data_IF_525511006414
#
_entry.id   IF_525511006414
#
_cell.length_a   1.000
_cell.length_b   1.000
_cell.length_c   1.000
_cell.angle_alpha   90.00
_cell.angle_beta   90.00
_cell.angle_gamma   90.00
#
_symmetry.space_group_name_H-M   'P 1'
#
loop_
_entity.id
_entity.type
_entity.pdbx_description
1 polymer ?
#
# COMPACT_ATOMS: atom_id res chain seq x y z
N UNK A 1 -3.74 -34.25 82.93
CA UNK A 1 -4.34 -33.64 83.71
C UNK A 1 -4.81 -32.09 83.51
N UNK A 2 -5.27 -31.30 83.74
CA UNK A 2 -6.49 -29.78 83.97
C UNK A 2 -5.18 -28.82 83.79
N UNK A 3 -5.38 -28.08 83.34
CA UNK A 3 -6.08 -27.23 82.87
C UNK A 3 -6.15 -25.41 84.31
N UNK A 4 -6.26 -24.16 84.27
CA UNK A 4 -6.48 -22.98 83.25
C UNK A 4 -6.02 -22.09 83.80
N UNK A 5 -5.73 -21.14 82.89
CA UNK A 5 -5.96 -19.44 82.65
C UNK A 5 -5.59 -18.53 83.67
N UNK A 6 -4.92 -17.38 83.50
CA UNK A 6 -5.55 -16.41 82.89
C UNK A 6 -4.72 -15.28 82.76
N UNK A 7 -4.56 -14.38 81.63
CA UNK A 7 -3.91 -13.05 81.39
C UNK A 7 -2.95 -12.36 81.80
N UNK A 8 -1.99 -12.00 80.69
CA UNK A 8 -1.16 -10.67 80.60
C UNK A 8 -1.67 -9.82 79.24
N UNK A 9 -1.84 -8.82 80.00
CA UNK A 9 -2.61 -7.44 79.49
C UNK A 9 -0.94 -7.04 78.29
N UNK A 10 -0.67 -6.77 77.37
CA UNK A 10 0.25 -5.80 76.48
C UNK A 10 -0.54 -5.08 75.79
N UNK A 11 0.42 -3.74 76.22
CA UNK A 11 -0.09 -2.34 76.08
C UNK A 11 -0.08 -2.01 74.54
N UNK A 12 -1.16 -0.82 74.34
CA UNK A 12 -1.41 -0.23 73.20
C UNK A 12 0.04 0.95 73.19
N UNK A 13 0.89 1.08 71.55
CA UNK A 13 1.66 2.50 71.32
C UNK A 13 0.85 2.48 69.94
N UNK A 14 -0.07 3.08 70.18
CA UNK A 14 -0.33 3.95 68.65
C UNK A 14 0.83 4.98 68.12
N UNK A 15 1.25 4.73 66.86
CA UNK A 15 1.80 5.71 66.30
C UNK A 15 1.18 6.73 65.62
N UNK A 16 0.66 7.49 65.25
CA UNK A 16 0.14 8.60 64.81
C UNK A 16 0.96 9.13 63.54
N UNK A 17 0.74 8.72 62.73
CA UNK A 17 1.35 9.42 61.23
C UNK A 17 0.32 10.49 60.68
N UNK A 18 0.10 11.72 61.09
CA UNK A 18 -0.78 12.99 59.91
C UNK A 18 0.07 12.88 58.50
N UNK A 19 -0.75 12.40 57.78
CA UNK A 19 -0.82 12.67 56.20
C UNK A 19 -1.50 13.68 55.81
N UNK A 20 -1.17 15.00 55.59
CA UNK A 20 -1.89 15.97 55.06
C UNK A 20 -2.34 16.09 53.61
N UNK A 21 -3.47 15.78 53.37
CA UNK A 21 -4.59 15.94 52.11
C UNK A 21 -3.88 17.48 51.05
N UNK A 22 -2.17 17.02 50.56
CA UNK A 22 -2.15 18.58 49.77
C UNK A 22 -2.37 17.96 48.10
N UNK A 23 -3.54 19.44 47.65
CA UNK A 23 -3.84 18.81 46.48
C UNK A 23 -2.35 19.51 46.02
N UNK A 24 -1.61 18.62 44.85
CA UNK A 24 -0.79 19.48 43.83
C UNK A 24 -1.47 19.98 42.66
N UNK A 25 -1.07 21.53 43.05
CA UNK A 25 -0.88 22.50 42.01
C UNK A 25 -0.30 22.32 40.58
N UNK A 26 -0.57 22.33 39.93
CA UNK A 26 -0.35 22.44 38.43
C UNK A 26 1.45 23.10 38.37
N UNK A 27 2.47 22.14 37.91
CA UNK A 27 4.06 22.74 37.91
C UNK A 27 3.59 23.45 36.45
N UNK A 28 4.04 24.99 36.54
CA UNK A 28 3.99 25.59 35.10
C UNK A 28 5.33 25.80 34.29
N UNK A 29 6.50 24.50 34.65
CA UNK A 29 7.29 24.10 33.51
C UNK A 29 7.65 22.58 33.47
N UNK A 30 6.67 22.13 33.83
CA UNK A 30 6.63 20.67 32.74
C UNK A 30 5.86 21.07 31.37
N UNK A 31 6.62 20.49 30.67
CA UNK A 31 6.38 20.79 29.28
C UNK A 31 4.55 20.00 28.87
N UNK A 32 3.88 20.41 27.67
CA UNK A 32 2.67 19.35 27.61
C UNK A 32 3.13 18.18 27.24
N UNK A 33 2.26 17.12 27.07
CA UNK A 33 1.94 15.77 26.47
C UNK A 33 2.32 16.03 24.54
N UNK A 34 1.93 17.17 24.34
CA UNK A 34 2.10 17.55 22.85
C UNK A 34 3.86 18.08 22.75
N UNK A 35 4.48 18.82 23.57
CA UNK A 35 5.83 19.06 23.57
C UNK A 35 6.77 18.16 23.44
N UNK A 36 6.59 16.77 24.80
CA UNK A 36 6.95 15.53 24.43
C UNK A 36 6.95 14.46 23.01
N UNK A 37 6.00 14.99 21.81
CA UNK A 37 5.84 14.37 20.75
C UNK A 37 6.61 15.48 20.01
N UNK A 38 6.92 16.52 19.87
CA UNK A 38 7.78 16.98 19.15
C UNK A 38 9.48 16.67 20.00
N UNK A 39 9.87 16.27 20.75
CA UNK A 39 10.82 16.59 21.50
C UNK A 39 12.11 15.09 21.43
N UNK A 40 11.37 14.42 21.80
CA UNK A 40 11.78 12.80 22.29
C UNK A 40 12.35 12.32 20.82
N UNK A 41 13.85 12.37 20.66
CA UNK A 41 14.77 11.48 20.02
C UNK A 41 14.42 10.30 19.01
N UNK A 42 13.77 10.86 18.48
CA UNK A 42 13.98 9.71 16.41
C UNK A 42 15.47 9.88 16.10
N UNK A 43 15.76 9.32 15.63
CA UNK A 43 16.30 9.33 14.56
C UNK A 43 15.78 9.93 12.98
N UNK A 44 15.78 10.74 12.93
CA UNK A 44 14.73 12.05 12.33
C UNK A 44 15.05 10.78 10.59
N UNK A 45 14.41 10.24 10.35
CA UNK A 45 14.70 9.41 9.06
C UNK A 45 14.02 10.79 8.02
N UNK A 46 15.11 11.35 7.80
CA UNK A 46 14.92 12.28 6.78
C UNK A 46 14.45 11.74 5.68
N UNK A 47 13.08 12.48 5.16
CA UNK A 47 12.70 12.54 3.70
C UNK A 47 13.72 13.58 2.84
N UNK A 48 13.61 12.71 1.22
CA UNK A 48 14.66 13.60 0.96
C UNK A 48 13.46 14.83 0.46
N UNK A 49 13.61 16.19 0.43
CA UNK A 49 13.44 17.32 0.36
C UNK A 49 12.09 17.58 -0.68
N UNK A 50 12.29 16.82 -1.13
CA UNK A 50 11.16 16.56 -2.28
C UNK A 50 9.81 15.91 -1.73
N UNK A 51 9.92 14.85 -1.52
CA UNK A 51 8.85 13.89 -0.56
C UNK A 51 8.37 14.60 0.66
N UNK A 52 9.49 15.29 1.27
CA UNK A 52 8.44 16.17 2.65
C UNK A 52 8.08 17.20 2.15
N UNK A 53 7.75 17.89 1.07
CA UNK A 53 7.14 18.52 0.94
C UNK A 53 5.72 18.09 0.23
N UNK A 54 5.65 17.06 -0.20
CA UNK A 54 4.16 16.43 -0.53
C UNK A 54 3.97 16.22 0.79
N UNK A 55 4.55 15.82 1.42
CA UNK A 55 4.40 15.48 3.30
C UNK A 55 3.77 16.66 4.19
N UNK A 56 4.63 17.47 4.04
CA UNK A 56 3.59 19.00 4.45
C UNK A 56 2.32 19.17 4.11
N UNK A 57 1.94 18.97 2.31
CA UNK A 57 1.19 19.33 1.72
C UNK A 57 0.06 18.38 2.60
N UNK A 58 0.06 17.28 2.39
CA UNK A 58 -0.71 16.44 2.70
C UNK A 58 -1.26 16.69 4.56
N UNK A 59 -0.21 16.83 5.09
CA UNK A 59 -0.21 17.02 6.20
C UNK A 59 -1.59 18.62 6.75
N UNK A 60 -1.14 19.22 5.84
CA UNK A 60 -1.93 20.78 5.93
C UNK A 60 -3.57 20.57 5.56
N UNK A 61 -4.21 19.28 5.59
CA UNK A 61 -5.59 19.00 5.07
C UNK A 61 -6.11 18.41 6.25
N UNK A 62 -5.13 18.13 7.49
CA UNK A 62 -5.53 17.91 8.63
C UNK A 62 -6.39 16.66 8.77
N UNK A 63 -6.08 16.00 8.17
CA UNK A 63 -7.42 14.49 7.91
C UNK A 63 -7.42 14.20 9.08
N UNK A 64 -8.35 12.79 9.27
CA UNK A 64 -8.42 12.02 10.16
C UNK A 64 -8.21 10.97 10.54
N UNK A 65 -7.11 10.81 11.40
CA UNK A 65 -5.90 9.45 11.53
C UNK A 65 -6.96 8.00 10.74
N UNK A 66 -7.16 7.24 10.03
CA UNK A 66 -7.95 6.61 9.21
C UNK A 66 -8.06 5.44 9.87
N UNK A 67 -7.53 5.05 10.99
CA UNK A 67 -7.64 3.85 11.97
C UNK A 67 -8.32 4.14 12.59
N UNK A 68 -9.08 5.26 13.09
CA UNK A 68 -10.18 6.02 13.83
C UNK A 68 -11.61 6.57 12.87
N UNK A 69 -11.40 6.07 11.78
CA UNK A 69 -12.57 6.29 10.65
C UNK A 69 -13.67 5.35 10.31
N UNK A 70 -14.40 5.62 9.93
CA UNK A 70 -15.41 4.77 9.05
C UNK A 70 -14.72 4.36 8.06
N UNK A 71 -15.04 3.16 7.22
CA UNK A 71 -14.44 2.95 5.66
C UNK A 71 -14.83 4.42 4.89
N UNK A 72 -16.15 4.97 5.42
CA UNK A 72 -17.24 5.63 4.32
C UNK A 72 -16.49 6.87 4.65
N UNK A 73 -15.61 7.45 5.87
CA UNK A 73 -15.19 8.77 6.23
C UNK A 73 -13.85 8.47 5.63
N UNK A 74 -12.87 7.08 5.45
CA UNK A 74 -11.81 6.88 5.04
C UNK A 74 -11.34 7.38 3.45
N UNK A 75 -12.92 6.93 2.45
CA UNK A 75 -12.94 6.70 1.51
C UNK A 75 -13.05 8.84 1.22
N UNK A 76 -13.40 9.88 1.91
CA UNK A 76 -13.52 10.99 1.77
C UNK A 76 -12.24 11.80 1.74
N UNK A 77 -11.29 11.04 2.86
CA UNK A 77 -10.03 11.96 3.43
C UNK A 77 -9.40 12.07 1.88
N UNK A 78 -8.54 13.05 2.16
CA UNK A 78 -7.22 13.75 1.45
C UNK A 78 -6.39 12.56 0.96
N UNK A 79 -6.11 12.58 -0.30
CA UNK A 79 -4.71 11.46 -0.40
C UNK A 79 -3.42 12.49 -0.79
N UNK A 80 -2.59 11.14 -1.36
CA UNK A 80 -1.21 11.73 -1.91
C UNK A 80 -1.22 12.38 -3.05
N UNK A 81 -2.26 11.51 -4.05
CA UNK A 81 -2.33 12.81 -4.92
C UNK A 81 -2.71 13.81 -4.92
N UNK A 82 -3.86 14.39 -4.31
CA UNK A 82 -4.36 15.72 -3.59
C UNK A 82 -2.97 16.23 -3.09
N UNK A 83 -2.27 16.23 -2.69
CA UNK A 83 -1.22 16.72 -1.96
C UNK A 83 -0.33 16.90 -3.16
N UNK A 84 -0.04 16.22 -4.08
CA UNK A 84 0.54 16.08 -5.16
C UNK A 84 -0.03 17.51 -6.18
N UNK A 85 -1.12 17.27 -6.00
CA UNK A 85 -1.92 18.29 -6.80
C UNK A 85 -1.66 20.04 -6.24
N UNK A 86 -2.01 19.85 -4.69
CA UNK A 86 -1.79 21.18 -3.66
C UNK A 86 -0.55 21.35 -4.02
N UNK A 87 0.88 20.88 -3.92
CA UNK A 87 2.22 21.41 -4.52
C UNK A 87 2.43 21.88 -5.81
N UNK A 88 1.81 21.58 -6.50
CA UNK A 88 1.68 21.72 -8.14
C UNK A 88 0.85 23.03 -8.31
N UNK A 89 -0.06 23.12 -7.70
CA UNK A 89 -1.00 24.66 -7.88
C UNK A 89 0.04 25.64 -7.13
N UNK A 90 0.60 25.52 -6.02
CA UNK A 90 1.48 26.35 -5.41
C UNK A 90 2.79 26.75 -6.32
N UNK A 91 3.15 25.90 -7.04
CA UNK A 91 4.15 25.86 -7.84
C UNK A 91 4.07 27.07 -9.22
N UNK A 92 2.88 27.43 -9.67
CA UNK A 92 1.55 27.51 -10.80
C UNK A 92 1.82 26.34 -11.69
N UNK A 93 1.86 25.10 -11.44
CA UNK A 93 2.18 24.14 -12.39
C UNK A 93 0.73 23.58 -12.88
N UNK A 94 0.14 23.09 -14.04
CA UNK A 94 -0.85 22.27 -14.57
C UNK A 94 -0.66 20.84 -13.91
N UNK A 95 -1.63 20.26 -13.38
CA UNK A 95 -1.82 19.41 -12.71
C UNK A 95 -2.83 18.53 -13.59
N UNK A 96 -2.88 18.59 -14.85
CA UNK A 96 -3.82 17.80 -15.62
C UNK A 96 -3.06 16.59 -15.97
N UNK A 97 -3.61 15.57 -16.29
CA UNK A 97 -3.16 14.46 -17.05
C UNK A 97 -2.29 14.27 -17.68
N UNK A 98 -2.41 15.30 -19.15
CA UNK A 98 -1.72 15.41 -20.15
C UNK A 98 -0.75 16.56 -20.02
N UNK A 99 -0.86 17.03 -19.16
CA UNK A 99 0.51 17.89 -18.32
C UNK A 99 1.60 17.36 -18.01
N UNK A 100 0.92 16.67 -17.22
CA UNK A 100 1.70 15.61 -16.48
C UNK A 100 2.86 13.92 -17.11
N UNK A 101 2.10 13.75 -18.28
CA UNK A 101 2.09 12.45 -18.52
C UNK A 101 1.98 12.53 -19.86
N UNK A 102 2.54 13.49 -20.66
CA UNK A 102 2.66 13.79 -22.26
C UNK A 102 2.83 12.67 -23.11
N UNK A 103 1.78 12.37 -24.10
CA UNK A 103 2.02 11.67 -25.04
C UNK A 103 1.03 9.80 -24.32
N UNK A 104 0.14 10.09 -23.58
CA UNK A 104 -0.52 9.27 -22.66
C UNK A 104 -2.25 9.58 -23.03
N UNK A 105 -2.64 8.65 -23.45
CA UNK A 105 -4.47 9.21 -23.80
C UNK A 105 -5.15 8.31 -22.45
N UNK A 106 -6.40 8.75 -22.57
CA UNK A 106 -7.07 7.71 -21.30
C UNK A 106 -8.48 7.58 -21.49
N UNK A 107 -9.09 6.63 -21.37
CA UNK A 107 -10.52 6.44 -22.24
C UNK A 107 -11.10 5.48 -20.77
N UNK A 108 -12.19 5.41 -20.14
CA UNK A 108 -12.90 5.08 -19.33
C UNK A 108 -13.55 3.69 -19.93
N UNK A 109 -14.03 2.40 -19.14
CA UNK A 109 -14.42 1.17 -19.60
C UNK A 109 -15.16 0.47 -18.59
N UNK A 110 -15.79 -0.55 -18.70
CA UNK A 110 -16.48 -1.23 -18.04
C UNK A 110 -15.71 -2.86 -18.66
N UNK A 111 -15.40 -3.21 -17.53
CA UNK A 111 -14.59 -4.86 -18.18
C UNK A 111 -15.26 -6.08 -17.02
N UNK A 112 -15.41 -7.41 -17.44
CA UNK A 112 -16.08 -8.48 -16.39
C UNK A 112 -15.25 -8.19 -15.04
N UNK A 113 -15.55 -8.28 -13.74
CA UNK A 113 -15.34 -8.64 -12.51
C UNK A 113 -15.81 -9.98 -12.49
N UNK A 114 -15.99 -10.48 -10.83
CA UNK A 114 -16.10 -11.88 -10.73
C UNK A 114 -17.86 -12.42 -10.67
N UNK A 115 -18.71 -10.80 -10.34
CA UNK A 115 -20.25 -10.82 -9.96
C UNK A 115 -20.75 -9.56 -10.63
N UNK A 116 -20.36 -9.29 -11.47
CA UNK A 116 -20.83 -7.87 -12.66
C UNK A 116 -19.51 -7.38 -13.11
N UNK A 117 -19.96 -5.99 -14.11
CA UNK A 117 -19.01 -5.50 -14.73
C UNK A 117 -18.24 -4.64 -13.87
N UNK A 118 -16.59 -4.11 -13.87
CA UNK A 118 -16.02 -3.14 -13.10
C UNK A 118 -15.42 -1.96 -13.95
N UNK A 119 -15.43 -0.66 -13.35
CA UNK A 119 -15.26 0.42 -14.34
C UNK A 119 -13.67 0.38 -14.43
N UNK A 120 -12.85 0.28 -15.29
CA UNK A 120 -11.58 0.70 -15.35
C UNK A 120 -11.49 1.86 -16.75
N UNK A 121 -10.16 2.54 -16.41
CA UNK A 121 -9.25 3.35 -17.20
C UNK A 121 -8.60 2.40 -17.87
N UNK A 122 -8.65 2.88 -19.12
CA UNK A 122 -7.47 2.40 -20.52
C UNK A 122 -6.60 3.25 -20.83
N UNK A 123 -5.61 3.55 -20.07
CA UNK A 123 -4.41 5.06 -20.51
C UNK A 123 -3.23 4.27 -21.99
N UNK A 124 -3.47 4.52 -22.93
CA UNK A 124 -2.89 3.79 -24.27
C UNK A 124 -2.03 5.17 -24.71
N UNK A 125 -0.59 4.84 -24.69
CA UNK A 125 0.81 5.66 -24.91
C UNK A 125 0.51 6.01 -26.53
N UNK A 126 1.42 6.97 -26.90
CA UNK A 126 1.40 7.16 -28.65
C UNK A 126 2.32 5.87 -29.58
N UNK A 127 1.47 5.87 -30.71
CA UNK A 127 1.56 4.45 -31.82
C UNK A 127 0.40 3.88 -32.02
N UNK A 128 0.55 3.30 -33.08
CA UNK A 128 -0.91 2.50 -33.62
C UNK A 128 -0.74 1.23 -32.69
N UNK A 129 -0.09 0.49 -31.85
CA UNK A 129 -0.26 -0.87 -31.17
C UNK A 129 0.14 -2.16 -32.35
N UNK A 130 -0.65 -3.62 -31.85
CA UNK A 130 -1.01 -3.56 -30.73
C UNK A 130 0.00 -3.54 -29.95
N UNK A 131 -0.31 -3.77 -28.56
CA UNK A 131 0.38 -2.49 -27.41
C UNK A 131 0.74 -3.88 -26.60
N UNK A 132 1.77 -4.20 -25.33
CA UNK A 132 1.37 -4.79 -24.43
C UNK A 132 0.81 -4.83 -23.80
N UNK A 133 0.07 -5.23 -22.87
CA UNK A 133 -0.87 -4.50 -21.66
C UNK A 133 -0.23 -5.02 -20.02
N UNK A 134 -0.62 -3.93 -19.40
CA UNK A 134 -0.51 -4.33 -17.96
C UNK A 134 -1.96 -4.18 -17.50
N UNK A 135 -2.06 -5.01 -17.08
CA UNK A 135 -3.12 -4.95 -15.82
C UNK A 135 -2.93 -4.36 -14.54
N UNK A 136 -3.27 -3.15 -13.91
CA UNK A 136 -2.91 -2.17 -13.17
C UNK A 136 -3.47 -2.37 -11.88
N UNK A 137 -3.49 -2.91 -10.82
CA UNK A 137 -4.59 -2.43 -9.45
C UNK A 137 -3.65 -1.64 -8.47
N UNK A 138 -4.66 -0.86 -8.11
CA UNK A 138 -4.71 0.25 -7.09
C UNK A 138 -4.25 0.03 -5.89
N UNK A 139 -4.01 0.64 -5.17
CA UNK A 139 -3.86 0.14 -3.15
C UNK A 139 -4.89 0.90 -2.74
N UNK A 140 -4.48 1.17 -1.44
CA UNK A 140 -5.95 1.91 -0.34
C UNK A 140 -6.44 0.23 0.70
N UNK A 141 -5.56 -0.20 0.73
CA UNK A 141 -5.61 -1.62 1.44
C UNK A 141 -6.57 -2.32 1.22
N UNK A 142 -7.67 -2.29 -0.03
CA UNK A 142 -8.36 -3.61 -0.39
C UNK A 142 -10.06 -2.41 0.41
N UNK A 143 -9.63 -1.17 0.93
CA UNK A 143 -10.82 -0.66 2.03
C UNK A 143 -11.33 0.76 1.24
N UNK A 144 -10.19 1.39 0.42
CA UNK A 144 -10.72 2.85 -0.04
C UNK A 144 -9.56 3.22 -1.02
N UNK A 145 -9.77 4.01 -1.92
CA UNK A 145 -9.25 4.75 -3.18
C UNK A 145 -9.36 4.17 -4.51
N UNK A 146 -9.33 4.10 -5.34
CA UNK A 146 -9.55 4.27 -6.54
C UNK A 146 -8.66 4.33 -7.65
N UNK A 147 -9.25 3.72 -8.94
CA UNK A 147 -8.30 4.07 -10.08
C UNK A 147 -8.08 5.67 -10.81
N UNK A 148 -8.89 6.70 -9.96
CA UNK A 148 -8.15 8.00 -10.58
C UNK A 148 -7.61 8.68 -9.24
N UNK A 149 -7.25 7.73 -8.32
CA UNK A 149 -6.11 8.42 -7.20
C UNK A 149 -5.03 7.76 -7.51
N UNK A 150 -5.34 6.49 -8.20
CA UNK A 150 -3.73 6.13 -8.63
C UNK A 150 -3.63 5.97 -10.16
N UNK A 151 -4.15 7.27 -10.64
CA UNK A 151 -3.44 7.72 -12.28
C UNK A 151 -2.51 7.70 -12.54
N UNK A 152 -1.94 8.76 -11.81
CA UNK A 152 -0.09 9.22 -11.77
C UNK A 152 0.50 7.88 -12.28
N UNK A 153 0.34 6.61 -10.96
CA UNK A 153 1.36 5.95 -11.42
C UNK A 153 0.68 4.36 -12.49
N UNK A 154 -0.43 4.68 -12.61
CA UNK A 154 -1.07 3.78 -14.14
C UNK A 154 -0.28 4.40 -15.45
N UNK A 155 -0.46 5.68 -15.53
CA UNK A 155 -0.07 6.61 -16.54
C UNK A 155 0.79 6.72 -16.66
N UNK A 156 1.93 6.98 -15.89
CA UNK A 156 3.65 6.74 -15.80
C UNK A 156 4.08 5.67 -16.32
N UNK A 157 3.32 4.08 -16.04
CA UNK A 157 3.57 3.09 -16.73
C UNK A 157 3.14 2.87 -18.09
N UNK A 158 2.05 3.66 -18.68
CA UNK A 158 1.79 3.49 -19.77
C UNK A 158 2.91 4.06 -20.67
N UNK A 159 3.73 5.32 -20.15
CA UNK A 159 4.46 6.05 -20.91
C UNK A 159 5.87 5.61 -20.63
N UNK A 160 6.57 4.65 -19.59
CA UNK A 160 7.54 4.79 -19.24
C UNK A 160 7.81 2.79 -19.91
N UNK A 161 6.74 1.59 -20.31
CA UNK A 161 6.65 0.35 -20.40
C UNK A 161 6.17 0.87 -22.25
N UNK A 162 5.71 1.99 -22.57
CA UNK A 162 5.12 1.79 -23.68
C UNK A 162 3.99 0.78 -24.37
N UNK A 163 3.41 0.41 -23.16
CA UNK A 163 2.19 0.11 -23.11
C UNK A 163 0.88 0.49 -22.65
N UNK A 164 0.04 -0.49 -23.38
CA UNK A 164 -1.65 -0.02 -22.56
C UNK A 164 -1.59 -0.04 -21.40
N UNK A 165 -1.98 0.52 -20.63
CA UNK A 165 -2.27 0.51 -19.02
C UNK A 165 -3.69 -0.23 -18.55
N UNK A 166 -4.08 -1.18 -18.10
CA UNK A 166 -5.53 -1.31 -17.96
C UNK A 166 -5.75 -1.06 -16.37
N UNK A 167 -6.32 0.03 -15.91
CA UNK A 167 -6.68 -0.14 -14.32
C UNK A 167 -7.90 0.04 -13.43
N UNK A 168 -7.73 -0.96 -13.08
CA UNK A 168 -9.42 -1.47 -13.17
C UNK A 168 -9.61 -1.68 -11.19
N UNK A 169 -11.34 -0.86 -10.89
CA UNK A 169 -11.90 -0.65 -9.39
C UNK A 169 -12.28 -1.86 -9.11
N UNK A 170 -11.35 -2.71 -8.34
CA UNK A 170 -12.37 -3.57 -7.88
C UNK A 170 -13.00 -3.97 -6.71
N UNK A 171 -13.91 -4.52 -6.60
CA UNK A 171 -14.60 -4.50 -4.92
C UNK A 171 -14.24 -4.35 -3.63
N UNK A 172 -14.21 -3.83 -3.31
CA UNK A 172 -13.78 -2.82 -1.92
C UNK A 172 -14.57 -3.77 -0.44
N UNK A 173 -14.05 -3.81 0.55
CA UNK A 173 -14.35 -4.21 1.50
C UNK A 173 -14.78 -2.83 2.38
N UNK A 174 -15.50 -3.01 3.44
CA UNK A 174 -15.96 -4.12 4.14
C UNK A 174 -17.32 -4.97 3.20
N UNK A 175 -17.92 -3.92 2.64
CA UNK A 175 -19.09 -4.27 1.72
C UNK A 175 -18.86 -5.58 0.68
N UNK A 176 -17.83 -5.73 0.05
CA UNK A 176 -16.93 -6.91 -0.46
C UNK A 176 -15.64 -7.76 0.30
N UNK A 177 -15.41 -8.26 1.54
CA UNK A 177 -14.44 -8.58 1.88
C UNK A 177 -13.82 -9.77 1.25
N UNK A 178 -12.74 -10.04 1.59
CA UNK A 178 -11.70 -11.27 1.16
C UNK A 178 -12.68 -12.24 0.45
N UNK A 179 -12.60 -13.01 -0.27
CA UNK A 179 -11.68 -12.54 -1.55
C UNK A 179 -12.04 -12.15 -2.71
N UNK A 180 -13.26 -11.34 -2.77
CA UNK A 180 -14.23 -10.40 -3.60
C UNK A 180 -13.31 -9.79 -4.70
N UNK A 181 -12.04 -8.84 -4.17
CA UNK A 181 -11.41 -8.27 -5.05
C UNK A 181 -10.25 -9.09 -5.50
N UNK A 182 -9.63 -10.24 -5.25
CA UNK A 182 -8.82 -11.26 -5.99
C UNK A 182 -9.61 -12.07 -7.18
N UNK A 183 -10.97 -11.83 -6.46
CA UNK A 183 -11.40 -12.87 -7.73
C UNK A 183 -12.06 -12.00 -8.70
N UNK A 184 -11.91 -10.40 -8.26
CA UNK A 184 -12.55 -9.38 -9.53
C UNK A 184 -11.02 -9.15 -10.53
N UNK A 185 -9.78 -9.62 -9.83
CA UNK A 185 -8.62 -9.08 -10.28
C UNK A 185 -8.75 -10.34 -11.26
N UNK A 186 -8.96 -11.97 -11.45
CA UNK A 186 -8.85 -13.16 -11.78
C UNK A 186 -9.79 -12.61 -12.92
N UNK A 187 -10.96 -12.21 -13.05
CA UNK A 187 -11.73 -12.09 -13.79
C UNK A 187 -11.10 -11.19 -15.15
N UNK A 188 -11.12 -9.85 -14.48
CA UNK A 188 -10.38 -9.27 -15.51
C UNK A 188 -8.73 -9.54 -16.05
N UNK A 189 -8.48 -10.40 -15.56
CA UNK A 189 -6.83 -10.76 -16.43
C UNK A 189 -7.52 -11.89 -17.45
N UNK A 190 -8.43 -12.91 -17.11
CA UNK A 190 -8.87 -13.91 -17.87
C UNK A 190 -9.92 -13.42 -19.10
N UNK A 191 -10.31 -12.07 -18.36
CA UNK A 191 -11.15 -10.98 -19.93
C UNK A 191 -9.48 -11.36 -20.98
N UNK A 192 -8.57 -10.39 -20.47
CA UNK A 192 -7.55 -9.56 -21.27
C UNK A 192 -6.76 -10.98 -21.87
N UNK A 193 -6.03 -11.81 -21.19
CA UNK A 193 -6.22 -13.42 -22.13
C UNK A 193 -6.83 -13.60 -23.92
N UNK A 194 -8.01 -13.20 -23.75
CA UNK A 194 -9.19 -13.38 -24.67
C UNK A 194 -9.71 -12.22 -25.58
N UNK A 195 -9.69 -10.89 -24.87
CA UNK A 195 -9.89 -9.95 -25.52
C UNK A 195 -9.32 -8.67 -25.40
N UNK A 196 -7.61 -8.53 -25.07
CA UNK A 196 -6.82 -7.59 -25.09
C UNK A 196 -7.00 -6.52 -26.55
N UNK A 197 -7.28 -7.01 -27.58
CA UNK A 197 -7.60 -6.34 -29.17
C UNK A 197 -8.08 -5.28 -28.48
N UNK A 198 -9.27 -5.53 -27.77
CA UNK A 198 -10.43 -4.49 -27.20
C UNK A 198 -10.30 -3.05 -26.81
N UNK A 199 -8.81 -3.18 -26.41
CA UNK A 199 -8.23 -1.79 -25.71
C UNK A 199 -6.99 -1.99 -26.67
N UNK A 200 -6.67 -2.22 -27.96
CA UNK A 200 -5.34 -2.32 -29.02
C UNK A 200 -4.34 -2.78 -28.28
N UNK A 201 -4.88 -3.71 -27.37
CA UNK A 201 -3.58 -4.80 -26.61
C UNK A 201 -3.24 -6.29 -27.44
N UNK A 202 -2.41 -6.66 -26.91
CA UNK A 202 -1.89 -8.47 -27.64
C UNK A 202 -2.06 -9.00 -26.34
N UNK A 203 -2.86 -10.25 -26.65
CA UNK A 203 -3.02 -10.88 -25.17
C UNK A 203 -2.07 -11.72 -25.08
N UNK A 204 -0.98 -12.11 -25.60
CA UNK A 204 0.72 -12.63 -25.51
C UNK A 204 1.05 -12.13 -24.80
N UNK A 205 1.19 -10.94 -25.04
CA UNK A 205 2.02 -9.84 -23.89
C UNK A 205 1.49 -9.31 -22.77
N UNK A 206 0.90 -9.76 -22.19
CA UNK A 206 0.39 -9.52 -20.50
C UNK A 206 1.40 -9.37 -19.65
N UNK A 207 1.49 -8.61 -18.78
CA UNK A 207 1.79 -8.15 -17.48
C UNK A 207 0.55 -7.04 -16.18
N UNK A 208 1.39 -7.92 -14.96
CA UNK A 208 0.07 -7.29 -14.12
C UNK A 208 1.44 -6.52 -13.49
N UNK A 209 0.31 -5.71 -12.89
CA UNK A 209 1.28 -4.43 -11.61
C UNK A 209 0.34 -3.91 -10.78
N UNK A 210 0.89 -3.44 -9.85
CA UNK A 210 0.25 -2.34 -8.50
C UNK A 210 0.71 -2.24 -7.88
N UNK A 211 0.07 -1.20 -6.83
CA UNK A 211 0.69 -0.45 -5.73
C UNK A 211 0.33 -1.08 -4.32
N UNK A 212 0.73 -1.57 -2.96
CA UNK A 212 0.52 -1.88 -2.02
C UNK A 212 -0.46 -2.99 -1.59
N UNK A 213 -1.33 -3.17 -1.24
CA UNK A 213 -3.00 -3.95 -1.79
C UNK A 213 -3.00 -4.35 -3.06
N UNK A 214 -3.16 -3.63 -4.09
CA UNK A 214 -2.66 -3.26 -5.62
C UNK A 214 -1.58 -4.79 -5.86
N UNK A 215 -0.44 -3.99 -5.25
CA UNK A 215 1.40 -4.89 -5.42
C UNK A 215 1.09 -6.09 -4.87
N UNK A 216 -0.21 -6.55 -3.83
CA UNK A 216 -0.06 -7.43 -3.12
C UNK A 216 -1.56 -8.81 -4.53
N UNK A 217 -2.15 -8.21 -5.22
CA UNK A 217 -3.58 -8.47 -6.24
C UNK A 217 -2.70 -8.96 -7.29
N UNK A 218 -1.13 -7.86 -8.18
CA UNK A 218 -0.58 -8.56 -8.87
C UNK A 218 0.11 -10.23 -8.53
N UNK A 219 0.91 -10.05 -7.69
CA UNK A 219 1.34 -11.37 -7.20
C UNK A 219 0.01 -12.55 -7.02
N UNK A 220 -0.69 -12.48 -6.47
CA UNK A 220 -1.73 -13.45 -6.34
C UNK A 220 -2.30 -13.36 -7.56
N UNK A 221 -2.95 -12.28 -8.45
CA UNK A 221 -3.78 -13.37 -9.80
C UNK A 221 -2.20 -13.34 -10.32
N UNK A 222 -1.00 -13.35 -10.60
CA UNK A 222 -0.37 -14.43 -11.25
C UNK A 222 -0.54 -15.90 -10.88
N UNK A 223 -0.31 -15.72 -9.88
CA UNK A 223 -0.63 -17.81 -9.11
C UNK A 223 -1.83 -18.34 -8.73
N UNK A 224 -2.57 -17.60 -9.46
CA UNK A 224 -4.10 -17.79 -9.66
C UNK A 224 -4.10 -18.31 -11.35
N UNK A 225 -3.44 -17.41 -12.45
CA UNK A 225 -3.91 -17.71 -13.49
C UNK A 225 -2.87 -18.64 -13.68
N UNK A 226 -1.70 -18.66 -13.59
CA UNK A 226 -1.22 -20.20 -13.57
C UNK A 226 -2.12 -21.26 -12.99
N UNK A 227 -2.47 -21.75 -12.32
CA UNK A 227 -3.27 -22.51 -11.49
C UNK A 227 -4.36 -22.83 -12.78
N UNK A 228 -5.30 -21.94 -12.82
CA UNK A 228 -6.44 -21.72 -13.65
C UNK A 228 -6.19 -22.36 -15.35
N UNK A 229 -4.69 -22.30 -15.76
CA UNK A 229 -4.32 -22.59 -17.48
C UNK A 229 -4.65 -21.15 -18.02
N UNK A 230 -4.70 -20.24 -17.60
CA UNK A 230 -4.63 -19.00 -18.32
C UNK A 230 -3.21 -19.10 -18.94
N UNK A 231 -3.61 -17.90 -20.24
CA UNK A 231 -2.18 -17.34 -20.62
C UNK A 231 -1.08 -16.42 -19.52
N UNK A 232 -0.13 -16.95 -18.77
CA UNK A 232 0.99 -16.60 -18.36
C UNK A 232 1.15 -15.25 -18.47
N UNK A 233 0.85 -14.87 -17.12
CA UNK A 233 1.69 -13.22 -17.81
C UNK A 233 3.21 -13.41 -18.00
N UNK A 234 3.82 -12.52 -18.86
CA UNK A 234 5.45 -12.02 -19.05
C UNK A 234 5.68 -11.46 -17.41
N UNK A 235 5.42 -10.66 -16.89
CA UNK A 235 6.23 -9.92 -16.05
C UNK A 235 4.96 -9.78 -14.88
N UNK A 236 5.48 -9.57 -13.39
CA UNK A 236 4.67 -8.97 -12.51
C UNK A 236 5.42 -8.05 -11.66
N UNK A 237 4.96 -6.76 -11.65
CA UNK A 237 5.28 -5.64 -10.87
C UNK A 237 4.52 -4.77 -10.05
N UNK A 238 5.17 -5.11 -8.74
CA UNK A 238 4.38 -4.98 -7.20
C UNK A 238 5.22 -4.54 -6.23
N UNK A 239 5.03 -2.95 -6.27
CA UNK A 239 4.93 -1.76 -5.57
C UNK A 239 4.94 -1.58 -4.63
N UNK A 240 5.76 -1.74 -3.19
CA UNK A 240 5.38 -1.31 -2.10
C UNK A 240 4.56 -2.61 -1.55
N UNK A 241 4.80 -3.76 -2.20
CA UNK A 241 3.31 -4.57 -1.72
C UNK A 241 3.03 -4.98 -0.11
N UNK A 242 1.48 -5.09 0.09
CA UNK A 242 1.37 -5.90 1.21
C UNK A 242 1.99 -7.52 0.82
N UNK A 243 2.68 -8.15 1.47
CA UNK A 243 2.70 -9.67 0.97
C UNK A 243 2.80 -10.45 2.28
N UNK A 244 2.59 -10.05 3.70
CA UNK A 244 2.38 -10.77 4.79
C UNK A 244 1.46 -9.69 5.92
N UNK A 245 0.79 -11.19 6.81
CA UNK A 245 -0.01 -10.51 7.86
C UNK A 245 0.43 -10.14 9.33
N UNK A 246 1.81 -10.25 9.15
CA UNK A 246 2.33 -10.54 10.68
C UNK A 246 3.20 -8.84 10.86
N UNK A 247 2.44 -7.81 11.86
CA UNK A 247 2.82 -6.71 11.92
C UNK A 247 3.60 -6.43 12.80
N UNK A 248 4.86 -7.43 13.50
CA UNK A 248 5.82 -6.88 14.34
C UNK A 248 7.57 -7.25 13.84
N UNK A 249 7.43 -7.07 12.34
CA UNK A 249 8.69 -7.14 11.90
C UNK A 249 9.56 -5.58 12.17
N UNK A 250 10.92 -5.93 11.72
CA UNK A 250 11.94 -4.60 12.07
C UNK A 250 10.78 -2.93 11.51
N UNK A 251 10.53 -2.81 10.21
CA UNK A 251 10.00 -2.04 9.82
C UNK A 251 8.67 -1.73 10.15
N UNK A 252 7.88 -2.62 10.71
CA UNK A 252 6.31 -2.03 11.06
C UNK A 252 6.75 -1.74 12.72
N UNK A 253 7.50 -2.10 12.98
CA UNK A 253 7.96 -1.32 14.52
C UNK A 253 8.28 -0.23 14.24
N UNK A 254 9.79 -0.24 13.92
CA UNK A 254 10.33 1.33 13.31
C UNK A 254 9.94 2.53 12.41
N UNK A 255 9.01 1.71 12.06
CA UNK A 255 7.72 2.77 10.94
C UNK A 255 6.51 2.92 11.59
N UNK A 256 6.09 2.89 13.02
CA UNK A 256 4.76 2.04 13.34
C UNK A 256 3.86 3.92 13.12
N UNK A 257 4.48 4.79 13.58
CA UNK A 257 3.87 6.16 13.19
C UNK A 257 4.20 7.26 11.91
N UNK A 258 4.66 5.52 10.79
CA UNK A 258 5.06 6.70 9.58
C UNK A 258 3.79 7.26 8.60
N UNK A 259 3.84 8.31 7.97
CA UNK A 259 2.97 9.05 7.23
C UNK A 259 3.21 8.76 5.68
N UNK A 260 2.30 8.17 4.67
CA UNK A 260 1.48 8.00 4.97
C UNK A 260 0.38 7.61 5.59
N UNK A 261 1.27 6.01 5.56
CA UNK A 261 0.76 4.43 5.54
C UNK A 261 1.43 4.65 7.63
N UNK A 262 1.14 3.83 8.46
CA UNK A 262 1.33 3.48 9.83
C UNK A 262 0.63 1.98 9.95
N UNK A 263 1.69 1.52 10.83
CA UNK A 263 0.89 0.24 11.86
C UNK A 263 -0.30 -0.09 11.93
N UNK A 264 -0.80 0.90 12.89
CA UNK A 264 -2.31 1.40 13.32
C UNK A 264 -3.16 1.01 12.31
N UNK A 265 -3.13 2.08 11.00
CA UNK A 265 -3.58 1.57 9.91
C UNK A 265 -4.08 0.04 8.88
N UNK A 266 -2.32 -0.52 8.66
CA UNK A 266 -2.56 -1.61 8.68
C UNK A 266 -3.18 -2.51 9.61
N UNK A 267 -3.22 -2.27 11.01
CA UNK A 267 -4.48 -3.46 11.69
C UNK A 267 -5.34 -3.15 11.31
N UNK A 268 -6.09 -1.72 10.64
CA UNK A 268 -7.22 -1.60 10.37
C UNK A 268 -7.95 -1.84 9.11
N UNK A 269 -6.77 -2.09 7.81
CA UNK A 269 -7.36 -2.47 6.67
C UNK A 269 -7.57 -4.05 6.99
N UNK A 270 -6.67 -4.79 7.57
CA UNK A 270 -7.10 -6.27 7.87
C UNK A 270 -8.02 -6.15 8.25
N UNK A 271 -8.77 -5.69 9.34
CA UNK A 271 -10.26 -5.80 10.23
C UNK A 271 -10.91 -5.79 9.10
N UNK A 272 -11.30 -4.96 8.74
CA UNK A 272 -12.17 -4.14 7.34
C UNK A 272 -12.20 -5.01 5.99
N UNK A 273 -10.84 -5.14 5.66
CA UNK A 273 -10.66 -6.69 4.91
C UNK A 273 -10.83 -8.66 5.09
N UNK A 274 -11.15 -8.52 5.74
CA UNK A 274 -11.46 -9.64 6.79
C UNK A 274 -12.33 -9.99 7.24
N UNK A 275 -13.24 -10.89 7.21
CA UNK A 275 -14.14 -11.53 7.82
C UNK A 275 -13.81 -12.61 9.28
N UNK A 276 -12.49 -13.19 9.23
CA UNK A 276 -12.07 -14.00 10.29
C UNK A 276 -10.06 -13.58 10.48
N UNK A 277 -9.53 -13.41 11.53
CA UNK A 277 -7.90 -14.04 11.27
C UNK A 277 -7.56 -15.03 10.60
N UNK A 278 -8.26 -15.76 10.64
CA UNK A 278 -7.60 -16.68 9.49
C UNK A 278 -7.43 -16.38 7.66
N UNK A 279 -8.14 -15.36 7.18
CA UNK A 279 -8.38 -14.92 5.94
C UNK A 279 -6.57 -14.28 5.96
N UNK A 280 -6.28 -13.63 6.71
CA UNK A 280 -5.27 -13.15 6.71
C UNK A 280 -3.80 -14.08 6.58
N UNK A 281 -4.21 -15.26 6.58
CA UNK A 281 -3.07 -16.39 6.37
C UNK A 281 -3.69 -17.24 5.35
N UNK A 282 -4.33 -16.51 4.53
CA UNK A 282 -4.78 -17.17 3.22
C UNK A 282 -3.46 -16.90 2.35
N UNK A 283 -2.98 -17.91 1.44
CA UNK A 283 -1.98 -17.61 0.73
C UNK A 283 -2.08 -16.61 -0.21
N UNK A 284 -3.45 -16.42 -0.65
CA UNK A 284 -3.71 -14.97 -1.22
C UNK A 284 -3.17 -13.39 -0.52
N UNK A 285 -2.99 -13.52 0.36
CA UNK A 285 -3.04 -12.37 1.20
C UNK A 285 -1.53 -12.55 1.81
N UNK A 286 -1.45 -13.83 2.23
CA UNK A 286 0.17 -13.86 2.87
C UNK A 286 1.02 -14.67 1.53
N UNK A 287 1.44 -13.73 0.89
CA UNK A 287 2.30 -14.39 -0.25
C UNK A 287 3.23 -14.88 0.04
N UNK A 288 3.93 -14.78 1.24
CA UNK A 288 5.35 -15.16 1.22
C UNK A 288 5.09 -16.60 1.80
N UNK A 289 3.90 -17.41 1.94
CA UNK A 289 3.67 -18.46 2.12
C UNK A 289 2.71 -19.47 1.03
N UNK A 290 2.83 -18.47 -0.05
CA UNK A 290 2.29 -19.11 -0.97
C UNK A 290 3.14 -20.38 -2.14
N UNK A 291 2.18 -20.52 -2.85
CA UNK A 291 2.81 -21.24 -4.10
C UNK A 291 3.28 -20.16 -4.66
N UNK A 292 4.85 -20.25 -4.95
CA UNK A 292 4.84 -19.35 -6.00
C UNK A 292 6.15 -20.03 -7.36
N UNK A 293 5.77 -21.43 -7.29
CA UNK A 293 6.64 -22.24 -7.99
C UNK A 293 6.28 -21.67 -9.58
N UNK A 294 6.84 -21.31 -10.92
CA UNK A 294 6.80 -21.08 -12.12
C UNK A 294 6.03 -19.84 -12.17
N UNK A 295 6.13 -18.82 -11.14
CA UNK A 295 5.96 -17.59 -12.05
C UNK A 295 6.25 -16.79 -12.80
N UNK A 296 6.36 -15.90 -13.55
CA UNK A 296 7.11 -15.04 -14.42
C UNK A 296 8.03 -14.32 -13.21
N UNK A 297 8.84 -13.76 -14.07
CA UNK A 297 9.92 -12.48 -13.35
C UNK A 297 9.07 -11.29 -12.57
N UNK A 298 9.86 -10.89 -11.62
CA UNK A 298 8.66 -10.48 -10.40
C UNK A 298 9.71 -9.16 -10.23
N UNK A 299 9.35 -7.91 -10.54
CA UNK A 299 10.11 -6.89 -10.21
C UNK A 299 9.29 -5.98 -8.86
N UNK A 300 10.22 -6.11 -7.73
CA UNK A 300 9.72 -5.26 -6.28
C UNK A 300 10.33 -3.93 -5.91
N UNK A 301 9.32 -3.00 -5.94
CA UNK A 301 9.85 -1.62 -5.57
C UNK A 301 9.59 -1.36 -4.52
N UNK A 302 10.12 -1.34 -3.29
CA UNK A 302 10.04 -0.86 -2.02
C UNK A 302 10.00 0.86 -1.33
N UNK A 303 9.78 1.52 -1.02
CA UNK A 303 10.06 2.52 0.43
C UNK A 303 10.72 2.35 1.32
N UNK A 304 12.10 3.19 1.67
CA UNK A 304 12.88 2.91 2.86
C UNK A 304 11.45 3.83 4.01
N UNK A 305 10.84 4.41 4.37
CA UNK A 305 10.39 4.99 5.25
C UNK A 305 8.62 4.29 4.87
N UNK A 306 8.48 2.99 5.03
CA UNK A 306 7.24 2.51 4.67
C UNK A 306 7.29 1.02 6.07
N UNK A 307 6.39 0.80 6.49
CA UNK A 307 6.02 -0.37 7.17
C UNK A 307 5.59 -2.10 6.44
N UNK A 308 5.61 -1.54 5.07
CA UNK A 308 5.55 -2.71 4.38
C UNK A 308 7.44 -3.14 3.33
N UNK A 309 7.99 -2.25 4.20
CA UNK A 309 9.53 -2.46 3.37
C UNK A 309 10.03 -3.96 3.70
N UNK A 310 9.88 -4.52 4.91
CA UNK A 310 9.91 -5.86 5.16
C UNK A 310 9.23 -7.22 4.42
N UNK A 311 8.08 -6.32 4.28
CA UNK A 311 7.01 -7.35 2.97
C UNK A 311 7.47 -7.78 1.80
N UNK A 312 7.80 -6.56 1.38
CA UNK A 312 9.07 -6.65 -0.24
C UNK A 312 10.30 -7.81 0.31
N UNK A 313 10.79 -7.42 1.40
CA UNK A 313 11.86 -8.36 1.37
C UNK A 313 11.79 -9.98 1.63
N UNK A 314 10.60 -10.31 2.30
CA UNK A 314 10.56 -11.40 2.52
C UNK A 314 10.09 -12.23 1.66
N UNK A 315 9.32 -10.96 0.59
CA UNK A 315 8.81 -11.46 -0.47
C UNK A 315 9.74 -12.08 -1.56
N UNK A 316 10.64 -11.26 -1.17
CA UNK A 316 11.65 -11.59 -2.30
C UNK A 316 12.37 -12.70 -2.15
N UNK A 317 12.84 -12.54 -0.86
CA UNK A 317 13.18 -14.19 0.09
C UNK A 317 12.62 -15.06 -0.81
N UNK A 318 11.15 -15.55 -0.62
CA UNK A 318 10.21 -16.74 -0.95
C UNK A 318 10.49 -16.93 -2.49
N UNK A 319 10.14 -15.33 -3.24
CA UNK A 319 10.43 -16.01 -4.69
C UNK A 319 11.58 -16.09 -5.34
N UNK A 320 13.16 -15.96 -4.43
CA UNK A 320 13.97 -16.58 -4.48
C UNK A 320 14.30 -18.00 -4.59
N UNK A 321 13.53 -18.29 -3.37
CA UNK A 321 13.68 -19.88 -2.38
C UNK A 321 12.55 -20.21 -3.78
N UNK A 322 11.61 -20.03 -4.59
CA UNK A 322 10.83 -20.89 -5.34
C UNK A 322 11.27 -20.89 -6.39
N UNK A 323 12.59 -20.48 -6.80
CA UNK A 323 13.38 -19.86 -8.07
C UNK A 323 13.11 -19.22 -8.97
N UNK A 324 12.17 -17.82 -8.72
CA UNK A 324 11.61 -17.19 -9.55
C UNK A 324 12.37 -16.12 -9.71
N UNK A 325 12.77 -15.90 -10.72
CA UNK A 325 13.62 -14.13 -10.99
C UNK A 325 12.99 -13.18 -10.69
N UNK A 326 13.50 -12.33 -9.07
CA UNK A 326 13.30 -11.26 -8.72
C UNK A 326 14.57 -10.17 -8.82
N UNK A 327 13.79 -8.82 -8.59
CA UNK A 327 14.54 -7.73 -8.86
C UNK A 327 13.85 -7.42 -7.96
N UNK A 328 14.38 -6.65 -6.84
CA UNK A 328 13.82 -5.61 -5.86
C UNK A 328 14.87 -3.98 -5.58
N UNK A 329 14.17 -3.25 -5.69
CA UNK A 329 14.64 -2.00 -5.74
C UNK A 329 13.99 -1.51 -4.25
N UNK A 330 15.22 -0.44 -3.46
CA UNK A 330 14.87 0.63 -2.28
C UNK A 330 14.87 1.52 -2.80
N UNK A 331 14.26 2.09 -2.61
CA UNK A 331 14.23 3.44 -2.56
C UNK A 331 14.32 4.44 -1.25
N UNK A 332 15.54 5.19 -1.15
CA UNK A 332 15.95 5.28 0.69
C UNK A 332 14.96 6.96 0.37
N UNK A 333 14.94 7.84 1.71
CA UNK A 333 14.45 8.78 1.91
C UNK A 333 12.67 9.31 0.94
N UNK A 334 12.27 8.29 0.75
CA UNK A 334 10.68 8.20 -0.08
C UNK A 334 9.78 7.48 1.21
N UNK A 335 8.62 7.70 1.37
CA UNK A 335 7.51 6.85 1.98
C UNK A 335 6.83 6.08 1.17
N UNK A 336 5.91 5.43 2.12
CA UNK A 336 4.81 4.52 1.60
C UNK A 336 3.80 5.65 0.15
N UNK A 337 3.59 5.33 -0.70
CA UNK A 337 2.91 6.10 -1.50
C UNK A 337 3.21 6.83 -2.61
N UNK A 338 4.73 6.84 -2.39
CA UNK A 338 5.73 7.49 -3.51
C UNK A 338 5.77 7.72 -4.72
N UNK A 339 4.90 6.74 -5.23
CA UNK A 339 5.12 5.93 -6.76
C UNK A 339 4.44 6.91 -7.85
N UNK A 340 3.25 7.66 -7.31
CA UNK A 340 2.38 7.97 -7.74
C UNK A 340 2.49 9.76 -7.60
N UNK A 341 3.79 9.79 -7.41
CA UNK A 341 3.82 11.30 -6.85
C UNK A 341 5.01 12.19 -7.49
N UNK A 342 5.39 11.32 -8.92
CA UNK A 342 6.29 11.20 -9.75
C UNK A 342 6.69 12.69 -10.68
N UNK A 343 5.25 13.42 -10.74
CA UNK A 343 5.41 15.34 -10.81
C UNK A 343 6.43 16.09 -9.68
N UNK A 344 6.13 15.65 -8.67
CA UNK A 344 6.98 16.72 -7.45
C UNK A 344 8.10 15.37 -6.82
N UNK A 345 8.17 14.34 -6.96
CA UNK A 345 9.61 13.37 -6.17
C UNK A 345 10.21 13.51 -7.45
N UNK A 346 11.64 13.29 -7.29
CA UNK A 346 12.51 12.88 -8.50
C UNK A 346 12.45 11.32 -8.21
N UNK A 347 12.66 10.37 -6.82
CA UNK A 347 12.72 8.92 -6.68
C UNK A 347 11.44 8.16 -7.33
N UNK A 348 10.46 9.01 -7.27
CA UNK A 348 9.33 8.19 -8.06
C UNK A 348 9.15 8.77 -9.24
N UNK A 349 9.81 9.07 -9.77
CA UNK A 349 10.16 9.80 -11.63
C UNK A 349 11.42 8.06 -11.72
N UNK A 350 12.30 8.36 -11.20
CA UNK A 350 13.37 6.99 -11.09
C UNK A 350 12.48 5.92 -11.07
N UNK A 351 11.60 5.75 -10.10
CA UNK A 351 11.08 4.07 -10.13
C UNK A 351 9.90 4.06 -11.12
N UNK A 352 9.31 4.74 -11.74
CA UNK A 352 8.14 4.38 -12.72
C UNK A 352 8.85 4.07 -13.92
N UNK A 353 10.57 5.06 -14.02
CA UNK A 353 11.26 4.74 -15.25
C UNK A 353 12.10 3.27 -15.37
N UNK A 354 12.48 2.93 -13.89
CA UNK A 354 12.85 1.84 -13.88
C UNK A 354 12.03 0.27 -14.02
N UNK A 355 10.66 0.89 -13.32
CA UNK A 355 9.68 0.14 -13.87
C UNK A 355 9.21 -0.84 -15.27
N UNK A 356 9.01 1.22 -16.21
CA UNK A 356 8.63 1.00 -17.45
C UNK A 356 9.81 -0.08 -17.94
N UNK A 357 11.43 0.27 -17.89
CA UNK A 357 12.15 -0.70 -18.46
C UNK A 357 12.21 -2.07 -17.88
N UNK A 358 11.81 -2.40 -16.57
CA UNK A 358 11.65 -3.52 -16.35
C UNK A 358 10.41 -4.44 -16.91
N UNK A 359 9.13 -3.52 -17.37
CA UNK A 359 8.18 -4.01 -18.03
C UNK A 359 8.61 -4.47 -19.54
N UNK A 360 9.07 -3.78 -19.69
CA UNK A 360 9.61 -3.08 -21.24
C UNK A 360 10.32 -4.62 -21.91
N UNK A 361 11.60 -4.91 -20.92
CA UNK A 361 12.41 -6.12 -21.54
C UNK A 361 11.55 -7.11 -21.27
N UNK A 362 10.58 -7.79 -20.70
CA UNK A 362 9.91 -9.10 -20.62
C UNK A 362 8.90 -9.08 -21.28
N UNK A 363 8.26 -7.88 -21.93
CA UNK A 363 6.95 -7.66 -23.07
C UNK A 363 7.52 -7.47 -24.33
N UNK A 364 9.10 -7.82 -24.70
CA UNK A 364 9.14 -7.71 -25.99
C UNK A 364 8.73 -8.58 -27.50
N UNK A 365 8.83 -9.72 -26.12
CA UNK A 365 8.94 -11.02 -26.98
C UNK A 365 7.17 -12.21 -27.04
#
# INVERSE_FOLDING_TARGET
MISNHRKLAVALLAIGALTQMGGCARDPEKPSVTQLAVSGTKSMLRTDSDMQKVLNEFASFDGKAIEKTTPAEARQQPTMADAVKGVLSDQERDSGPTALVPGVSSRDIQVPGAVGLLPATVYTPEGSGPFPVVLYFHGGGWVFADRKVYDAGARGLAKQANAVVVSVDYRLAPENKFPAAHEDALATYRWLTTKASSVNGDPKRLALAGESAGGNLAVATAIAAQKAGLTAAKHVLAVYPVAQSNTDTESYLKYADAIPLNRPMMLWFIAQATTSPMDSKDPRIDLVHADLKGLPPVTLINAEIDPLRDDGAQLEQALRNAGVSVERRLYSGVTHEFFGTAAVVQKAQEAQVYAGQRLKADLTN
#
